data_IF_768196304161
#
_entry.id   IF_768196304161
#
_cell.length_a   1.000
_cell.length_b   1.000
_cell.length_c   1.000
_cell.angle_alpha   90.00
_cell.angle_beta   90.00
_cell.angle_gamma   90.00
#
_symmetry.space_group_name_H-M   'P 1'
#
loop_
_entity.id
_entity.type
_entity.pdbx_description
1 polymer ?
#
# COMPACT_ATOMS: atom_id res chain seq x y z
N UNK A 1 13.55 -13.86 15.45
CA UNK A 1 13.44 -13.36 14.41
C UNK A 1 11.89 -13.57 13.77
N UNK A 2 11.51 -14.21 13.24
CA UNK A 2 10.10 -14.76 13.25
C UNK A 2 8.95 -13.87 13.77
N UNK A 3 9.35 -13.14 15.05
CA UNK A 3 8.24 -12.31 15.38
C UNK A 3 7.91 -10.98 15.15
N UNK A 4 9.23 -10.48 14.86
CA UNK A 4 9.59 -9.18 14.17
C UNK A 4 8.79 -8.45 12.46
N UNK A 5 9.09 -9.89 12.32
CA UNK A 5 8.39 -10.10 9.91
C UNK A 5 7.02 -10.54 10.50
N UNK A 6 6.57 -11.40 11.61
CA UNK A 6 5.26 -11.22 11.96
C UNK A 6 4.69 -10.05 12.38
N UNK A 7 4.99 -9.17 12.88
CA UNK A 7 4.77 -8.53 13.54
C UNK A 7 4.74 -6.99 12.15
N UNK A 8 5.43 -6.91 11.89
CA UNK A 8 5.71 -5.84 10.26
C UNK A 8 4.34 -6.49 9.44
N UNK A 9 4.03 -7.62 8.80
CA UNK A 9 3.24 -8.09 8.31
C UNK A 9 1.86 -7.63 8.63
N UNK A 10 1.78 -8.03 9.55
CA UNK A 10 0.04 -8.12 10.50
C UNK A 10 -0.13 -5.89 10.43
N UNK A 11 0.88 -5.05 10.86
CA UNK A 11 1.23 -3.71 10.25
C UNK A 11 0.96 -3.47 8.49
N UNK A 12 1.42 -3.85 7.86
CA UNK A 12 1.15 -3.51 6.25
C UNK A 12 -0.20 -4.12 6.19
N UNK A 13 -0.12 -5.05 6.95
CA UNK A 13 -1.91 -5.67 6.44
C UNK A 13 -2.91 -4.79 6.68
N UNK A 14 -2.89 -4.35 8.01
CA UNK A 14 -4.10 -3.60 8.85
C UNK A 14 -3.82 -2.01 8.52
N UNK A 15 -2.47 -1.57 7.76
CA UNK A 15 -2.52 -0.28 7.30
C UNK A 15 -3.39 -0.17 6.20
N UNK A 16 -2.79 -1.29 4.98
CA UNK A 16 -3.42 -1.49 3.81
C UNK A 16 -4.71 -1.29 3.95
N UNK A 17 -5.69 -2.43 4.64
CA UNK A 17 -7.01 -2.32 4.95
C UNK A 17 -7.61 -1.33 5.39
N UNK A 18 -7.22 -0.29 6.05
CA UNK A 18 -7.98 0.94 6.89
C UNK A 18 -7.78 1.88 5.62
N UNK A 19 -6.25 1.72 4.67
CA UNK A 19 -5.92 2.68 3.83
C UNK A 19 -7.00 2.43 2.81
N UNK A 20 -7.32 1.81 2.49
CA UNK A 20 -8.24 1.15 1.15
C UNK A 20 -9.85 1.84 2.19
N UNK A 21 -10.26 1.12 2.67
CA UNK A 21 -11.73 1.46 3.31
C UNK A 21 -11.85 2.55 3.65
N UNK A 22 -10.71 3.36 3.99
CA UNK A 22 -10.71 4.92 3.98
C UNK A 22 -10.85 5.58 2.17
N UNK A 23 -10.04 5.07 1.44
CA UNK A 23 -9.88 5.60 0.26
C UNK A 23 -10.98 5.22 -0.68
N UNK A 24 -12.06 3.78 -0.79
CA UNK A 24 -13.00 3.55 -0.65
C UNK A 24 -14.29 4.70 -0.06
N UNK A 25 -14.38 4.94 1.14
CA UNK A 25 -15.49 5.81 1.60
C UNK A 25 -14.66 7.19 1.15
N UNK A 26 -14.80 7.99 1.12
CA UNK A 26 -14.02 9.02 0.37
C UNK A 26 -14.42 9.28 -0.49
N UNK A 27 -14.01 8.16 -1.43
CA UNK A 27 -14.38 8.12 -2.65
C UNK A 27 -15.97 7.78 -3.42
N UNK A 28 -16.62 7.48 -2.45
CA UNK A 28 -18.23 7.06 -2.50
C UNK A 28 -19.01 8.19 -1.84
N UNK A 29 -18.07 9.11 -1.01
CA UNK A 29 -18.85 10.34 -0.75
C UNK A 29 -18.62 11.90 -1.71
N UNK A 30 -17.70 11.69 -2.73
CA UNK A 30 -17.14 12.66 -3.19
C UNK A 30 -17.67 12.05 -4.95
N UNK A 31 -18.03 11.01 -4.86
CA UNK A 31 -18.53 10.67 -5.91
C UNK A 31 -19.77 11.53 -6.81
N UNK A 32 -20.35 11.47 -5.92
CA UNK A 32 -21.87 12.48 -6.48
C UNK A 32 -21.33 13.75 -6.49
N UNK A 33 -20.64 14.45 -5.73
CA UNK A 33 -19.65 16.18 -6.29
C UNK A 33 -19.04 15.87 -7.82
N UNK A 34 -18.54 14.73 -7.92
CA UNK A 34 -18.03 14.38 -9.41
C UNK A 34 -18.62 14.37 -10.22
N UNK A 35 -19.74 13.49 -10.58
CA UNK A 35 -20.88 13.14 -11.58
C UNK A 35 -21.64 15.04 -11.71
N UNK A 36 -21.92 15.86 -10.46
CA UNK A 36 -22.56 16.97 -10.88
C UNK A 36 -22.13 17.96 -11.72
N UNK A 37 -20.50 18.21 -11.01
CA UNK A 37 -19.96 18.53 -12.16
C UNK A 37 -19.13 18.35 -13.45
N UNK A 38 -19.11 17.08 -13.62
CA UNK A 38 -18.39 16.31 -14.80
C UNK A 38 -19.90 16.41 -15.96
N UNK A 39 -20.88 16.12 -15.27
CA UNK A 39 -22.32 15.85 -16.00
C UNK A 39 -22.67 16.75 -17.22
N UNK A 40 -22.68 18.43 -17.16
CA UNK A 40 -23.28 19.25 -17.85
C UNK A 40 -22.32 19.71 -18.51
N UNK A 41 -21.10 19.84 -18.30
CA UNK A 41 -19.90 19.68 -19.46
C UNK A 41 -19.60 18.86 -20.72
N UNK A 42 -19.60 17.18 -19.82
CA UNK A 42 -20.42 16.29 -20.88
C UNK A 42 -21.34 16.39 -21.95
N UNK A 43 -22.54 17.07 -21.28
CA UNK A 43 -23.53 16.83 -22.19
C UNK A 43 -23.30 17.58 -23.33
N UNK A 44 -22.39 19.19 -23.14
CA UNK A 44 -22.58 19.95 -24.06
C UNK A 44 -21.44 19.40 -25.22
N UNK A 45 -20.49 18.21 -25.18
CA UNK A 45 -19.78 17.77 -25.94
C UNK A 45 -20.36 16.47 -26.40
N UNK A 46 -21.41 15.61 -26.00
CA UNK A 46 -22.19 15.00 -26.36
C UNK A 46 -23.25 15.73 -27.85
N UNK A 47 -23.64 17.11 -27.40
CA UNK A 47 -24.38 17.32 -28.10
C UNK A 47 -24.12 18.09 -29.32
N UNK A 48 -22.24 18.45 -29.29
CA UNK A 48 -21.21 18.98 -30.36
C UNK A 48 -21.06 20.10 -30.51
N UNK A 49 -21.51 21.01 -28.97
CA UNK A 49 -21.56 21.90 -28.84
C UNK A 49 -20.33 22.95 -28.04
N UNK A 50 -19.54 21.82 -28.03
CA UNK A 50 -18.37 21.83 -27.83
C UNK A 50 -16.82 20.64 -28.38
N UNK A 51 -15.71 20.94 -28.32
CA UNK A 51 -14.74 19.95 -28.64
C UNK A 51 -14.14 19.01 -27.35
N UNK A 52 -13.59 18.23 -27.80
CA UNK A 52 -13.34 17.24 -26.69
C UNK A 52 -12.02 18.27 -25.62
N UNK A 53 -11.29 19.02 -26.66
CA UNK A 53 -9.78 19.43 -25.97
C UNK A 53 -10.74 20.80 -25.01
N UNK A 54 -12.02 21.49 -25.49
CA UNK A 54 -12.52 22.59 -24.69
C UNK A 54 -13.12 21.77 -23.73
N UNK A 55 -13.84 20.30 -23.81
CA UNK A 55 -13.94 20.18 -22.35
C UNK A 55 -12.81 20.02 -21.22
N UNK A 56 -11.20 19.46 -21.87
CA UNK A 56 -10.50 19.20 -20.84
C UNK A 56 -9.90 20.46 -20.17
N UNK A 57 -9.88 21.45 -20.85
CA UNK A 57 -9.71 22.73 -20.51
C UNK A 57 -10.67 23.40 -19.50
N UNK A 58 -11.72 23.08 -19.72
CA UNK A 58 -12.76 23.52 -18.14
C UNK A 58 -13.04 22.82 -17.54
N UNK A 59 -12.38 21.50 -17.11
CA UNK A 59 -12.61 20.55 -16.03
C UNK A 59 -11.98 21.29 -14.42
N UNK A 60 -12.37 21.34 -13.84
CA UNK A 60 -12.05 21.45 -12.19
C UNK A 60 -10.63 20.43 -11.81
N UNK A 61 -9.30 20.97 -12.48
CA UNK A 61 -8.10 19.92 -12.18
C UNK A 61 -7.94 19.92 -10.98
N UNK A 62 -8.38 20.33 -10.14
CA UNK A 62 -7.88 20.69 -8.59
C UNK A 62 -8.73 19.35 -7.96
N UNK A 63 -9.86 19.52 -8.06
CA UNK A 63 -10.69 18.24 -7.59
C UNK A 63 -10.59 16.61 -8.78
N UNK A 64 -10.32 16.97 -9.45
CA UNK A 64 -9.86 15.46 -10.38
C UNK A 64 -8.41 14.89 -9.72
N UNK A 65 -7.73 15.67 -9.14
CA UNK A 65 -6.28 15.59 -8.81
C UNK A 65 -6.88 14.96 -7.41
N UNK A 66 -7.73 14.90 -6.48
CA UNK A 66 -7.70 14.51 -5.46
C UNK A 66 -8.49 13.50 -5.58
N UNK A 67 -9.53 13.03 -6.77
CA UNK A 67 -10.02 11.37 -7.34
C UNK A 67 -8.76 11.02 -7.31
N UNK A 68 -8.15 11.38 -8.38
CA UNK A 68 -6.87 10.82 -8.26
C UNK A 68 -5.88 9.95 -7.38
N UNK A 69 -6.06 10.49 -6.48
CA UNK A 69 -5.05 11.00 -5.32
C UNK A 69 -5.87 9.33 -4.73
N UNK A 70 -7.11 9.26 -4.51
CA UNK A 70 -7.48 8.44 -3.81
C UNK A 70 -8.07 6.98 -4.17
N UNK A 71 -7.48 7.23 -6.11
CA UNK A 71 -7.73 6.35 -6.63
C UNK A 71 -6.44 5.40 -6.14
N UNK A 72 -5.13 6.48 -6.33
CA UNK A 72 -3.89 5.97 -6.15
C UNK A 72 -3.80 5.33 -5.11
N UNK A 73 -4.20 5.50 -3.59
CA UNK A 73 -3.95 5.15 -3.12
C UNK A 73 -4.84 3.80 -2.12
N UNK A 74 -6.55 3.97 -3.59
CA UNK A 74 -6.39 2.58 -3.53
C UNK A 74 -5.86 1.78 -3.69
N UNK A 75 -5.48 1.71 -4.84
CA UNK A 75 -4.72 0.48 -5.96
C UNK A 75 -3.18 0.36 -4.90
N UNK A 76 -3.10 1.48 -4.66
CA UNK A 76 -1.25 1.01 -3.67
C UNK A 76 -1.83 0.46 -2.32
N UNK A 77 -3.04 0.25 -1.62
CA UNK A 77 -3.25 -0.43 -0.87
C UNK A 77 -3.85 -1.81 -1.16
N UNK A 78 -4.45 -2.41 -2.29
CA UNK A 78 -4.56 -3.29 -2.50
C UNK A 78 -3.36 -3.87 -2.93
N UNK A 79 -2.29 -3.56 -3.70
CA UNK A 79 -1.30 -3.70 -3.85
C UNK A 79 -0.37 -3.76 -2.54
N UNK A 80 -0.58 -3.59 -1.71
CA UNK A 80 0.14 -3.50 -0.57
C UNK A 80 -0.24 -4.67 0.35
N UNK A 81 -1.59 -5.51 0.08
CA UNK A 81 -2.42 -6.59 0.51
C UNK A 81 -2.08 -7.70 0.26
N UNK A 82 -2.02 -7.65 -1.32
CA UNK A 82 -1.54 -8.94 -2.00
C UNK A 82 0.01 -9.16 -2.32
N UNK A 83 1.15 -7.96 -1.64
CA UNK A 83 2.15 -7.74 -1.94
C UNK A 83 3.10 -8.15 -0.33
N UNK A 84 2.08 -8.54 0.44
CA UNK A 84 2.82 -8.56 1.77
C UNK A 84 3.52 -9.60 2.29
N UNK A 85 3.38 -10.21 1.40
CA UNK A 85 4.48 -11.74 1.46
C UNK A 85 5.36 -11.53 1.09
N UNK A 86 6.12 -10.48 0.17
CA UNK A 86 7.74 -10.22 -1.12
C UNK A 86 7.93 -9.37 0.29
N UNK A 87 9.64 -9.57 0.15
CA UNK A 87 10.52 -8.34 0.62
C UNK A 87 10.69 -7.69 -0.74
N UNK A 88 10.74 -7.85 -1.52
CA UNK A 88 11.37 -7.08 -2.31
C UNK A 88 9.93 -6.25 -2.84
N UNK A 89 8.84 -6.08 -2.95
CA UNK A 89 7.20 -5.40 -2.96
C UNK A 89 7.36 -4.72 -2.26
N UNK A 90 7.68 -5.26 -0.39
CA UNK A 90 7.84 -4.29 0.98
C UNK A 90 9.12 -3.23 0.48
N UNK A 91 10.33 -3.21 -0.01
CA UNK A 91 11.09 -2.33 -0.60
C UNK A 91 10.44 -1.26 -1.12
N UNK A 92 10.02 -1.61 -2.40
CA UNK A 92 9.10 -0.84 -3.44
C UNK A 92 8.29 0.06 -2.41
N UNK A 93 7.12 -0.77 -1.69
CA UNK A 93 6.34 -0.09 -1.12
C UNK A 93 6.80 1.11 -0.31
N UNK A 94 7.67 0.98 0.12
CA UNK A 94 8.09 2.00 1.47
C UNK A 94 8.40 3.55 0.60
N UNK A 95 9.19 3.88 -0.26
CA UNK A 95 9.45 5.22 -1.07
C UNK A 95 7.80 5.72 -1.85
N UNK A 96 7.44 4.36 -2.32
CA UNK A 96 5.71 4.93 -2.21
C UNK A 96 4.64 4.99 -1.36
N UNK A 97 5.24 4.84 -0.39
CA UNK A 97 4.05 5.33 0.98
C UNK A 97 4.56 6.72 1.17
N UNK A 98 6.02 7.11 0.62
CA UNK A 98 6.71 8.30 1.67
C UNK A 98 6.37 8.90 0.19
N UNK A 99 6.19 8.91 -1.15
CA UNK A 99 5.52 9.93 -1.63
C UNK A 99 4.05 10.14 -1.41
N UNK A 100 2.90 9.39 -1.36
CA UNK A 100 2.21 9.30 -0.94
C UNK A 100 1.85 10.42 -0.02
N UNK A 101 2.66 10.00 1.21
CA UNK A 101 2.76 10.98 2.55
C UNK A 101 3.47 12.73 2.34
N UNK A 102 4.01 12.91 1.65
CA UNK A 102 4.66 14.30 0.85
C UNK A 102 3.42 14.51 0.17
N UNK A 103 3.04 13.97 -1.04
CA UNK A 103 1.81 14.38 -1.76
C UNK A 103 0.70 14.47 -0.72
N UNK A 104 0.18 14.04 0.27
CA UNK A 104 -0.90 14.53 1.21
C UNK A 104 -0.76 15.65 2.05
N UNK A 105 0.87 16.25 2.53
CA UNK A 105 1.53 16.64 3.23
C UNK A 105 1.70 18.30 2.21
N UNK A 106 1.74 17.85 1.62
CA UNK A 106 2.15 19.43 0.46
C UNK A 106 0.70 20.02 0.07
N UNK A 107 -0.02 19.10 0.24
CA UNK A 107 -1.81 19.71 0.07
C UNK A 107 -2.14 20.52 1.44
N UNK A 108 -1.44 20.82 2.12
CA UNK A 108 -2.27 20.89 3.71
C UNK A 108 -0.56 21.56 4.57
N UNK A 109 -0.83 22.65 5.19
CA UNK A 109 -0.04 23.36 6.18
C UNK A 109 0.09 22.42 7.34
N UNK A 110 0.94 21.60 7.52
CA UNK A 110 1.25 20.54 8.84
C UNK A 110 1.21 20.99 10.26
N UNK A 111 1.48 22.88 10.40
CA UNK A 111 1.28 23.35 11.75
C UNK A 111 0.02 23.81 11.68
N UNK A 112 -1.10 23.91 10.99
CA UNK A 112 -2.79 24.08 10.92
C UNK A 112 -3.49 23.14 10.94
N UNK A 113 -2.65 22.04 10.57
CA UNK A 113 -3.55 20.21 9.82
C UNK A 113 -4.36 20.03 11.33
N UNK A 114 -5.84 19.79 11.11
CA UNK A 114 -6.64 19.13 12.35
C UNK A 114 -5.95 18.12 12.46
N UNK A 115 -6.85 17.42 13.79
CA UNK A 115 -6.56 15.81 13.75
C UNK A 115 -6.70 15.03 13.30
N UNK A 116 -7.53 15.49 12.79
CA UNK A 116 -8.55 14.68 11.60
C UNK A 116 -7.27 14.36 10.40
N UNK A 117 -6.95 15.60 9.91
CA UNK A 117 -5.73 14.91 9.05
C UNK A 117 -4.64 14.38 9.30
N UNK A 118 -3.95 14.40 10.46
CA UNK A 118 -2.74 13.48 11.11
C UNK A 118 -3.74 11.91 11.32
N UNK A 119 -4.62 11.55 11.55
CA UNK A 119 -5.21 10.41 11.36
C UNK A 119 -5.45 10.15 10.30
N UNK A 120 -5.68 10.96 9.56
CA UNK A 120 -6.18 10.30 7.64
C UNK A 120 -4.37 10.08 7.14
N UNK A 121 -2.80 9.78 8.06
CA UNK A 121 -1.91 9.30 7.57
C UNK A 121 -1.64 8.22 8.28
N UNK A 122 -2.25 7.68 9.22
CA UNK A 122 -1.77 6.50 9.94
C UNK A 122 -1.91 5.67 9.47
N UNK A 123 -2.86 5.03 8.31
CA UNK A 123 -2.73 4.08 7.34
C UNK A 123 -1.13 3.83 6.35
N UNK A 124 -0.55 4.36 5.66
CA UNK A 124 0.90 5.27 5.18
C UNK A 124 1.57 5.00 6.23
N UNK A 125 1.60 5.41 7.75
CA UNK A 125 2.66 4.85 8.32
C UNK A 125 2.59 4.01 8.78
N UNK A 126 1.80 3.32 9.19
CA UNK A 126 1.55 1.44 9.61
C UNK A 126 2.35 0.99 8.21
N UNK A 127 1.79 1.07 7.11
CA UNK A 127 2.61 0.47 5.74
C UNK A 127 3.71 0.82 5.82
N UNK A 128 4.56 1.83 5.91
CA UNK A 128 5.88 2.36 5.79
C UNK A 128 6.95 1.63 6.49
N UNK A 129 6.18 1.76 8.37
CA UNK A 129 7.20 1.01 8.91
C UNK A 129 6.90 -0.25 9.34
N UNK A 130 5.29 -1.14 8.83
CA UNK A 130 5.49 -2.23 8.85
C UNK A 130 6.76 -3.04 7.66
N UNK A 131 6.65 -2.19 6.93
CA UNK A 131 7.84 -2.92 6.01
C UNK A 131 9.15 -2.40 6.01
N UNK A 132 9.28 -1.76 6.64
CA UNK A 132 10.57 -1.44 7.26
C UNK A 132 11.24 -2.18 8.35
N UNK A 133 10.18 -2.43 8.80
CA UNK A 133 10.22 -4.08 10.20
C UNK A 133 10.56 -5.04 9.25
N UNK A 134 10.02 -5.56 8.48
CA UNK A 134 10.37 -6.62 7.57
C UNK A 134 11.63 -6.70 6.59
N UNK A 135 12.43 -5.24 6.32
CA UNK A 135 13.42 -5.39 6.21
C UNK A 135 14.37 -5.54 7.04
N UNK A 136 14.24 -4.78 7.87
CA UNK A 136 15.05 -4.66 9.14
C UNK A 136 15.15 -6.69 9.49
N UNK A 137 14.43 -6.72 9.46
CA UNK A 137 13.98 -8.41 10.31
C UNK A 137 14.70 -9.29 9.03
N UNK A 138 14.91 -9.07 7.95
CA UNK A 138 15.52 -9.62 6.77
C UNK A 138 16.91 -9.41 6.72
N UNK A 139 17.62 -8.43 7.02
CA UNK A 139 18.94 -8.11 6.92
C UNK A 139 19.60 -8.33 7.77
N UNK A 140 18.78 -8.66 8.92
CA UNK A 140 20.11 -8.93 10.53
C UNK A 140 19.64 -11.19 10.09
N UNK A 141 19.16 -11.63 9.47
CA UNK A 141 18.96 -12.66 9.77
C UNK A 141 20.64 -13.65 9.10
N UNK A 142 21.24 -14.16 10.06
CA UNK A 142 22.21 -14.62 10.27
C UNK A 142 22.67 -15.10 8.33
N UNK A 143 23.55 -15.19 7.92
CA UNK A 143 24.22 -16.44 6.69
C UNK A 143 24.10 -17.60 7.19
N UNK A 144 22.99 -18.12 6.19
CA UNK A 144 23.26 -19.37 6.54
C UNK A 144 24.81 -19.85 6.16
N UNK A 145 25.45 -20.62 7.12
CA UNK A 145 26.61 -21.10 6.88
C UNK A 145 26.66 -21.44 5.89
N UNK A 146 27.68 -21.42 4.79
CA UNK A 146 27.52 -22.33 3.54
C UNK A 146 28.43 -23.89 4.03
N UNK A 147 27.35 -24.62 3.92
CA UNK A 147 27.72 -25.97 4.13
C UNK A 147 29.10 -26.07 3.27
N UNK A 148 29.74 -26.15 4.31
CA UNK A 148 31.38 -26.58 4.15
C UNK A 148 31.53 -28.10 3.50
N UNK A 149 32.45 -28.20 1.91
CA UNK A 149 32.36 -29.43 1.23
C UNK A 149 33.40 -30.38 1.97
N UNK A 150 32.91 -31.14 3.11
CA UNK A 150 33.40 -31.51 4.16
C UNK A 150 32.46 -31.95 5.41
N UNK A 151 31.56 -31.12 5.61
CA UNK A 151 30.57 -31.57 6.77
C UNK A 151 30.14 -32.98 6.25
N UNK A 152 30.43 -33.97 6.85
CA UNK A 152 29.52 -35.81 7.01
C UNK A 152 28.43 -35.64 6.61
N UNK A 153 27.31 -36.16 5.86
CA UNK A 153 26.25 -35.79 5.94
C UNK A 153 26.02 -36.64 6.95
N UNK A 154 24.67 -35.85 7.82
CA UNK A 154 24.50 -36.93 9.00
C UNK A 154 23.13 -37.73 8.21
N UNK A 155 23.66 -39.19 8.57
CA UNK A 155 22.87 -39.94 7.67
C UNK A 155 21.60 -40.14 8.85
N UNK A 156 20.60 -39.51 8.05
CA UNK A 156 19.53 -39.98 8.81
C UNK A 156 19.27 -40.89 8.85
N UNK A 157 19.08 -42.15 9.17
CA UNK A 157 18.72 -43.47 9.43
C UNK A 157 17.57 -43.50 8.18
N UNK A 158 17.61 -44.57 7.57
CA UNK A 158 16.49 -44.69 6.55
C UNK A 158 15.55 -44.92 7.32
N UNK A 159 14.64 -44.08 7.89
CA UNK A 159 13.25 -44.95 8.37
C UNK A 159 12.04 -45.00 7.21
N UNK A 160 12.01 -46.37 6.74
CA UNK A 160 10.58 -46.31 5.46
C UNK A 160 9.31 -46.75 6.40
N UNK A 161 9.28 -46.21 7.25
CA UNK A 161 7.89 -46.42 8.09
C UNK A 161 7.34 -45.06 8.85
N UNK A 162 8.23 -44.06 8.72
CA UNK A 162 8.18 -42.62 8.96
C UNK A 162 7.70 -42.95 10.37
N UNK A 163 8.52 -43.67 11.58
CA UNK A 163 7.88 -43.96 13.14
C UNK A 163 8.21 -42.88 14.00
N UNK A 164 9.10 -42.50 13.85
CA UNK A 164 9.95 -41.67 14.79
C UNK A 164 9.51 -40.35 14.19
N UNK A 165 8.70 -39.72 12.96
CA UNK A 165 8.03 -38.45 13.02
C UNK A 165 7.11 -37.69 14.19
N UNK A 166 7.44 -36.66 14.77
CA UNK A 166 6.65 -36.32 16.05
C UNK A 166 5.35 -35.56 14.92
N UNK A 167 4.35 -35.79 14.96
CA UNK A 167 3.04 -35.44 14.31
C UNK A 167 2.97 -34.10 14.36
N UNK A 168 3.25 -32.79 13.78
CA UNK A 168 2.92 -31.48 13.97
C UNK A 168 1.81 -31.26 12.32
#
# INVERSE_FOLDING_TARGET
MNTLQQTGRRMVFWGALLLLGWAVYELSIRYEEMVTWTTPVYSLVQDGKITWLDYFSRLPWQRLQTHAFLIICALFSLYALIARRGLIAGIISIPIAVLLIIFSLGSTNLLSASLWQKLKMLPLVLIGVGNLLKVIASARKPKAEPVLPGQPHQTVPYDPFRMNRPRS
#
